data_IF_717958516896
#
_entry.id   IF_717958516896
#
_cell.length_a   1.000
_cell.length_b   1.000
_cell.length_c   1.000
_cell.angle_alpha   90.00
_cell.angle_beta   90.00
_cell.angle_gamma   90.00
#
_symmetry.space_group_name_H-M   'P 1'
#
loop_
_entity.id
_entity.type
_entity.pdbx_description
1 polymer ?
#
# COMPACT_ATOMS: atom_id res chain seq x y z
N UNK A 1 -10.01 -10.62 -16.90
CA UNK A 1 -9.08 -9.54 -15.75
C UNK A 1 -10.82 -8.84 -14.92
N UNK A 2 -10.25 -8.82 -13.91
CA UNK A 2 -11.49 -7.81 -12.91
C UNK A 2 -10.68 -6.42 -13.01
N UNK A 3 -11.08 -5.51 -12.54
CA UNK A 3 -10.37 -4.28 -12.08
C UNK A 3 -9.73 -4.58 -10.73
N UNK A 4 -8.39 -4.28 -10.49
CA UNK A 4 -7.76 -3.99 -9.27
C UNK A 4 -7.20 -2.66 -9.36
N UNK A 5 -7.45 -2.46 -8.06
CA UNK A 5 -6.54 -0.78 -7.82
C UNK A 5 -5.31 -1.11 -7.25
N UNK A 6 -4.14 -0.28 -8.02
CA UNK A 6 -3.08 -0.46 -7.92
C UNK A 6 -2.74 0.91 -7.18
N UNK A 7 -2.99 1.67 -7.18
CA UNK A 7 -2.56 3.25 -6.48
C UNK A 7 -4.24 3.52 -5.23
N UNK A 8 -2.68 4.05 -3.92
CA UNK A 8 -3.84 4.07 -2.56
C UNK A 8 -2.65 5.56 -1.88
N UNK A 9 -3.86 5.60 -0.99
CA UNK A 9 -3.16 6.67 -0.43
C UNK A 9 -2.57 6.10 0.83
N UNK A 10 -1.47 6.63 1.45
CA UNK A 10 -1.24 6.52 2.40
C UNK A 10 -1.88 5.86 3.64
N UNK A 11 -1.37 4.41 4.44
CA UNK A 11 -1.62 3.68 5.55
C UNK A 11 -2.15 5.08 6.70
N UNK A 12 -2.97 5.16 7.14
CA UNK A 12 -3.29 5.63 8.66
C UNK A 12 -4.41 4.77 9.56
N UNK A 13 -4.39 4.88 10.42
CA UNK A 13 -5.50 4.24 11.82
C UNK A 13 -6.71 3.55 10.93
N UNK A 14 -7.64 4.43 9.80
CA UNK A 14 -8.76 4.27 9.21
C UNK A 14 -8.44 2.67 8.58
N UNK A 15 -7.14 2.92 7.63
CA UNK A 15 -7.32 1.46 7.02
C UNK A 15 -7.16 -0.03 8.00
N UNK A 16 -6.63 0.50 8.91
CA UNK A 16 -6.14 -0.69 9.88
C UNK A 16 -7.64 -1.44 10.58
N UNK A 17 -8.81 -0.19 10.04
CA UNK A 17 -10.35 -0.72 10.76
C UNK A 17 -11.06 -0.93 9.39
N UNK A 18 -11.21 -0.91 8.53
CA UNK A 18 -11.09 -2.02 6.90
C UNK A 18 -10.28 -3.24 7.28
N UNK A 19 -9.20 -3.48 7.64
CA UNK A 19 -8.48 -4.78 7.79
C UNK A 19 -9.43 -5.34 8.85
N UNK A 20 -9.47 -4.74 10.10
CA UNK A 20 -9.66 -5.03 11.33
C UNK A 20 -11.26 -5.84 11.54
N UNK A 21 -12.58 -4.61 10.92
CA UNK A 21 -14.09 -5.56 10.52
C UNK A 21 -14.37 -5.07 9.53
N UNK A 22 -15.90 -5.74 9.42
CA UNK A 22 -16.99 -5.61 7.97
C UNK A 22 -16.73 -3.97 8.12
N UNK A 23 -16.57 -3.06 7.36
CA UNK A 23 -17.55 -1.50 7.30
C UNK A 23 -18.39 -2.17 6.00
N UNK A 24 -19.23 -0.87 5.83
CA UNK A 24 -20.12 -1.03 4.93
C UNK A 24 -19.57 -0.74 3.43
N UNK A 25 -20.07 -1.83 2.54
CA UNK A 25 -19.32 -1.85 1.46
C UNK A 25 -19.04 -0.69 0.05
N UNK A 26 -19.96 0.10 0.43
CA UNK A 26 -19.91 1.76 0.00
C UNK A 26 -18.32 2.41 0.18
N UNK A 27 -17.58 2.08 0.97
CA UNK A 27 -16.65 2.45 2.15
C UNK A 27 -15.05 1.84 1.26
N UNK A 28 -15.68 0.87 0.97
CA UNK A 28 -14.41 0.23 0.52
C UNK A 28 -13.76 0.86 -0.90
N UNK A 29 -14.21 1.00 -2.25
CA UNK A 29 -13.62 1.76 -2.51
C UNK A 29 -13.20 3.48 -2.62
N UNK A 30 -13.44 4.05 -1.35
CA UNK A 30 -13.27 5.15 -1.28
C UNK A 30 -11.98 5.49 -0.64
N UNK A 31 -11.56 6.78 -0.34
CA UNK A 31 -10.24 7.66 -0.16
C UNK A 31 -10.55 6.89 1.52
N UNK A 32 -11.27 6.52 2.38
CA UNK A 32 -11.04 6.25 3.42
C UNK A 32 -10.90 5.20 3.88
N UNK A 33 -10.56 3.95 2.70
CA UNK A 33 -9.92 3.07 2.94
C UNK A 33 -8.91 3.30 1.90
N UNK A 34 -8.14 4.19 1.44
CA UNK A 34 -7.01 4.58 0.82
C UNK A 34 -7.45 4.51 -0.61
N UNK A 35 -8.16 4.32 -1.25
CA UNK A 35 -9.05 3.95 -2.72
C UNK A 35 -8.61 5.16 -3.53
N UNK A 36 -7.85 5.33 -4.41
CA UNK A 36 -8.03 6.15 -5.37
C UNK A 36 -9.80 6.02 -6.73
N UNK A 37 -10.22 6.64 -6.99
CA UNK A 37 -11.35 6.57 -7.52
C UNK A 37 -11.36 5.70 -9.46
N UNK A 38 -11.88 4.46 -9.17
CA UNK A 38 -11.83 3.88 -10.32
C UNK A 38 -12.24 4.59 -11.73
N UNK A 39 -12.67 6.00 -11.46
CA UNK A 39 -12.79 6.70 -12.55
C UNK A 39 -11.56 7.29 -13.04
N UNK A 40 -10.04 7.22 -12.17
CA UNK A 40 -9.15 7.71 -12.34
C UNK A 40 -8.10 7.20 -13.51
N UNK A 41 -8.70 5.91 -13.25
CA UNK A 41 -8.09 4.84 -14.34
C UNK A 41 -8.47 4.57 -15.34
N UNK A 42 -9.20 5.56 -16.00
CA UNK A 42 -9.26 5.12 -17.28
C UNK A 42 -8.44 5.05 -18.41
N UNK A 43 -8.33 4.43 -19.41
CA UNK A 43 -7.00 5.00 -20.15
C UNK A 43 -6.24 5.82 -21.00
N UNK A 44 -7.25 6.91 -21.39
CA UNK A 44 -7.55 8.11 -21.67
C UNK A 44 -7.10 9.46 -20.92
N UNK A 45 -7.50 8.77 -20.09
CA UNK A 45 -6.95 10.06 -18.58
C UNK A 45 -5.20 10.33 -18.27
N UNK A 46 -4.91 11.49 -18.04
CA UNK A 46 -3.67 11.96 -18.00
C UNK A 46 -3.16 10.89 -16.22
N UNK A 47 -1.50 10.69 -16.38
CA UNK A 47 -1.23 10.26 -15.07
C UNK A 47 -1.72 11.14 -14.35
N UNK A 48 -1.42 10.51 -12.48
CA UNK A 48 -2.31 10.99 -11.56
C UNK A 48 -1.51 10.90 -10.45
N UNK A 49 -1.13 12.14 -9.37
CA UNK A 49 -0.21 11.75 -8.42
C UNK A 49 -0.78 11.23 -7.79
N UNK A 50 -0.07 9.95 -7.05
CA UNK A 50 -0.43 9.41 -5.99
C UNK A 50 0.27 9.12 -4.57
N UNK A 51 -0.15 8.35 -3.65
CA UNK A 51 1.02 8.24 -2.03
C UNK A 51 1.70 7.49 -2.36
N UNK A 52 1.36 5.52 -2.78
CA UNK A 52 2.36 4.76 -3.16
C UNK A 52 1.48 3.72 -4.05
N UNK A 53 1.71 2.83 -5.02
CA UNK A 53 1.65 1.69 -5.88
C UNK A 53 1.88 0.68 -5.12
N UNK A 54 1.24 -0.28 -5.76
CA UNK A 54 1.07 -1.75 -5.34
C UNK A 54 2.15 -2.49 -5.87
N UNK A 55 3.20 -3.24 -5.07
CA UNK A 55 4.65 -3.61 -5.28
C UNK A 55 4.88 -4.58 -7.07
N UNK A 56 3.53 -5.12 -6.94
CA UNK A 56 3.41 -6.27 -8.02
C UNK A 56 3.68 -5.77 -9.63
N UNK A 57 3.94 -4.36 -9.48
CA UNK A 57 3.87 -3.49 -10.76
C UNK A 57 4.25 -1.62 -10.59
N UNK A 58 5.71 -2.08 -9.95
CA UNK A 58 6.33 -0.84 -10.41
C UNK A 58 7.56 -0.42 -11.18
N UNK A 59 7.61 0.89 -11.95
CA UNK A 59 8.71 1.89 -12.72
C UNK A 59 9.12 2.50 -12.20
N UNK A 60 10.71 2.51 -11.43
CA UNK A 60 11.18 3.69 -11.17
C UNK A 60 12.69 3.85 -11.50
N UNK A 61 12.94 5.29 -11.57
CA UNK A 61 14.00 6.01 -12.29
C UNK A 61 15.19 5.50 -11.18
N UNK A 62 16.45 4.74 -11.89
CA UNK A 62 17.75 4.11 -11.28
C UNK A 62 18.13 4.98 -10.48
N UNK A 63 18.68 6.69 -10.60
CA UNK A 63 18.76 7.66 -9.68
C UNK A 63 17.93 7.95 -8.58
N UNK A 64 16.50 7.03 -8.72
CA UNK A 64 15.40 7.47 -7.50
C UNK A 64 15.78 6.38 -6.63
N UNK A 65 16.04 5.37 -7.62
CA UNK A 65 16.42 3.95 -6.57
C UNK A 65 17.67 3.93 -5.46
N UNK A 66 18.56 4.45 -6.22
CA UNK A 66 19.82 4.47 -5.66
C UNK A 66 20.23 5.86 -4.74
N UNK A 67 19.18 7.01 -5.07
CA UNK A 67 18.97 8.00 -3.69
C UNK A 67 17.92 7.35 -2.60
N UNK A 68 17.56 6.30 -2.67
CA UNK A 68 16.39 5.70 -1.55
C UNK A 68 16.35 4.90 -1.22
N UNK A 69 17.51 4.09 -1.40
CA UNK A 69 18.05 2.43 -0.91
C UNK A 69 16.83 1.73 -1.60
N UNK A 70 16.25 1.66 -2.43
CA UNK A 70 15.34 0.52 -3.14
C UNK A 70 14.03 -0.39 -1.84
N UNK A 71 13.78 -1.89 -1.92
CA UNK A 71 13.13 -2.06 -0.72
C UNK A 71 14.01 -2.73 0.37
N UNK A 72 13.18 -1.96 1.70
CA UNK A 72 14.18 -2.51 3.02
C UNK A 72 13.92 -3.79 3.10
N UNK A 73 15.08 -4.66 3.20
CA UNK A 73 15.12 -5.92 3.72
C UNK A 73 14.78 -6.11 5.02
N UNK A 74 14.84 -5.38 5.91
CA UNK A 74 13.65 -5.90 6.96
C UNK A 74 12.33 -6.23 6.95
N UNK A 75 11.84 -5.50 5.77
CA UNK A 75 10.48 -6.20 5.73
C UNK A 75 10.62 -7.61 4.61
N UNK A 76 9.86 -8.38 5.38
CA UNK A 76 10.00 -10.15 5.04
C UNK A 76 9.15 -10.21 3.77
N UNK A 77 8.27 -9.67 4.25
CA UNK A 77 6.59 -9.51 2.41
C UNK A 77 5.44 -8.33 2.88
N UNK A 78 5.07 -8.25 2.08
CA UNK A 78 4.12 -7.02 2.64
C UNK A 78 5.11 -5.42 3.07
N UNK A 79 4.16 -4.51 2.90
CA UNK A 79 4.66 -2.83 2.97
C UNK A 79 6.15 -2.72 2.39
N UNK A 80 6.65 -3.21 2.24
CA UNK A 80 7.93 -3.10 1.84
C UNK A 80 7.87 -2.00 0.74
N UNK A 81 6.73 -1.80 -0.28
CA UNK A 81 6.69 -0.68 -1.01
C UNK A 81 5.98 0.35 -0.71
N UNK A 82 5.35 0.61 -0.05
CA UNK A 82 4.34 1.62 1.18
C UNK A 82 5.82 2.26 1.74
N UNK A 83 6.77 1.68 2.95
CA UNK A 83 8.05 2.34 2.82
C UNK A 83 8.66 2.63 2.43
N UNK A 84 8.93 2.14 0.89
CA UNK A 84 9.99 2.81 -0.20
C UNK A 84 9.13 4.40 -0.68
N UNK A 85 7.68 3.54 -1.15
CA UNK A 85 7.48 5.18 -1.77
C UNK A 85 7.41 6.24 -0.60
N UNK A 86 6.80 6.13 0.64
CA UNK A 86 7.36 7.05 1.52
C UNK A 86 8.66 7.82 1.61
N UNK A 87 9.69 7.14 1.65
CA UNK A 87 11.07 7.69 1.33
C UNK A 87 11.29 8.26 0.00
N UNK A 88 10.53 7.78 -1.02
CA UNK A 88 10.91 8.66 -2.45
C UNK A 88 10.34 9.69 -2.16
N UNK A 89 8.91 10.09 -1.58
CA UNK A 89 8.71 11.14 -1.06
C UNK A 89 9.30 11.84 -0.04
N UNK A 90 9.77 11.48 0.85
CA UNK A 90 10.38 11.96 1.55
C UNK A 90 11.53 12.78 0.83
N UNK A 91 12.31 12.41 0.09
CA UNK A 91 13.25 12.49 -0.79
C UNK A 91 12.85 13.66 -1.84
N UNK A 92 11.46 13.90 -2.30
CA UNK A 92 11.40 15.21 -2.90
C UNK A 92 10.63 14.66 -4.25
N UNK A 93 10.55 13.33 -4.89
CA UNK A 93 10.01 13.13 -5.70
C UNK A 93 8.52 12.73 -5.49
N UNK A 94 7.62 12.43 -6.69
CA UNK A 94 6.55 12.40 -6.91
C UNK A 94 6.05 11.00 -7.47
N UNK A 95 5.02 10.16 -7.39
CA UNK A 95 4.69 9.05 -7.17
C UNK A 95 3.19 9.04 -8.46
N UNK A 96 3.17 8.55 -9.73
CA UNK A 96 2.10 8.52 -10.36
C UNK A 96 1.76 7.12 -10.55
N UNK A 97 0.53 7.13 -11.30
CA UNK A 97 -0.36 5.90 -11.81
C UNK A 97 -0.47 6.75 -12.76
N UNK A 98 -0.06 5.49 -14.19
CA UNK A 98 -0.22 5.46 -15.41
C UNK A 98 -1.50 4.95 -16.06
N UNK A 99 -2.97 5.54 -16.59
CA UNK A 99 -3.81 4.58 -16.60
C UNK A 99 -3.76 3.97 -17.69
N UNK A 100 -2.57 4.98 -19.00
CA UNK A 100 -2.55 3.75 -20.35
C UNK A 100 -1.79 2.40 -20.51
N UNK A 101 -0.86 2.01 -19.04
CA UNK A 101 -0.45 0.95 -18.63
C UNK A 101 -0.92 -0.07 -17.98
N UNK A 102 -1.83 -0.89 -19.10
CA UNK A 102 -2.32 -1.90 -18.32
C UNK A 102 -1.46 -3.30 -18.44
N UNK A 103 -1.63 -3.90 -16.90
CA UNK A 103 -0.92 -5.38 -16.48
C UNK A 103 -1.89 -5.91 -15.81
N UNK A 104 -1.36 -7.37 -16.05
CA UNK A 104 -2.42 -8.52 -15.76
C UNK A 104 -1.84 -8.93 -14.25
N UNK A 105 -2.91 -9.17 -13.43
CA UNK A 105 -1.60 -9.53 -12.15
C UNK A 105 -2.32 -11.03 -11.81
N UNK A 106 -1.59 -12.09 -11.82
CA UNK A 106 -2.22 -13.21 -11.14
C UNK A 106 -1.86 -13.22 -9.97
N UNK A 107 -2.50 -12.87 -9.11
CA UNK A 107 -2.68 -12.98 -7.58
C UNK A 107 -2.84 -13.85 -6.66
N UNK A 108 -2.15 -14.13 -5.60
CA UNK A 108 -2.34 -15.01 -4.57
C UNK A 108 -1.66 -16.34 -5.05
N UNK A 109 -1.12 -16.67 -5.94
CA UNK A 109 -0.67 -18.10 -6.07
C UNK A 109 0.26 -18.47 -4.81
N UNK A 110 1.20 -17.36 -4.81
CA UNK A 110 2.73 -17.64 -3.47
C UNK A 110 1.59 -17.43 -2.09
N UNK A 111 1.04 -16.40 -1.72
CA UNK A 111 0.35 -16.53 -0.50
C UNK A 111 -0.45 -17.82 -0.35
N UNK A 112 -1.39 -18.33 -1.25
CA UNK A 112 -2.05 -19.04 -1.02
C UNK A 112 -1.58 -20.47 -1.06
N UNK A 113 -0.25 -20.69 -0.90
CA UNK A 113 0.91 -21.95 -0.37
C UNK A 113 0.75 -22.06 1.02
N UNK A 114 1.16 -20.43 1.89
CA UNK A 114 1.46 -20.63 2.63
C UNK A 114 0.53 -19.40 3.62
N UNK A 115 -0.90 -19.93 4.06
CA UNK A 115 -1.86 -18.98 4.00
C UNK A 115 -1.39 -17.86 5.79
N UNK A 116 -1.49 -19.32 6.38
CA UNK A 116 -0.50 -18.74 8.21
C UNK A 116 0.53 -17.75 8.07
N UNK A 117 1.17 -18.30 7.58
CA UNK A 117 2.59 -17.39 7.31
C UNK A 117 2.42 -15.92 6.93
N UNK A 118 2.05 -16.16 5.34
CA UNK A 118 1.36 -14.78 4.70
C UNK A 118 1.12 -13.57 6.01
N UNK A 119 0.30 -14.26 6.45
CA UNK A 119 -0.76 -13.35 7.42
C UNK A 119 0.06 -12.92 8.89
N UNK A 120 1.15 -13.78 9.07
CA UNK A 120 2.02 -13.41 10.31
C UNK A 120 3.43 -12.62 9.29
N UNK A 121 3.61 -12.29 8.20
CA UNK A 121 4.31 -11.57 7.66
C UNK A 121 3.49 -10.27 7.17
N UNK A 122 2.65 -10.24 6.85
CA UNK A 122 1.48 -9.05 6.20
C UNK A 122 1.68 -8.12 8.05
N UNK A 123 1.40 -8.80 9.44
CA UNK A 123 1.05 -8.30 10.48
C UNK A 123 2.23 -7.69 10.62
N UNK A 124 3.37 -8.59 10.45
CA UNK A 124 4.79 -8.21 11.13
C UNK A 124 5.23 -6.85 10.52
N UNK A 125 5.01 -7.05 9.23
CA UNK A 125 5.39 -6.00 8.39
C UNK A 125 4.43 -4.73 8.50
N UNK A 126 3.16 -5.01 8.37
CA UNK A 126 2.25 -3.82 8.96
C UNK A 126 2.84 -2.95 10.40
N UNK A 127 2.94 -3.41 11.33
CA UNK A 127 3.46 -3.21 12.94
C UNK A 127 5.01 -2.43 12.83
N UNK A 128 5.76 -3.09 12.19
CA UNK A 128 7.00 -2.06 11.25
C UNK A 128 6.88 -0.93 11.18
N UNK A 129 5.78 -0.73 9.97
CA UNK A 129 5.67 0.27 8.88
C UNK A 129 4.83 1.41 10.06
N UNK A 130 4.26 1.14 10.75
CA UNK A 130 3.31 1.90 11.82
C UNK A 130 4.36 2.37 12.28
N UNK A 131 5.24 1.45 13.46
CA UNK A 131 6.60 1.96 14.45
C UNK A 131 7.39 2.88 13.28
N UNK A 132 7.95 2.89 12.43
CA UNK A 132 9.07 3.69 11.55
C UNK A 132 8.00 5.15 11.57
N UNK A 133 7.14 5.33 10.67
CA UNK A 133 6.02 6.35 9.95
C UNK A 133 5.00 7.34 10.46
N UNK A 134 4.76 6.69 11.80
CA UNK A 134 4.11 6.77 13.04
C UNK A 134 4.54 7.69 14.28
N UNK A 135 3.52 8.61 14.47
CA UNK A 135 3.78 9.30 16.15
C UNK A 135 3.48 8.33 16.73
N UNK A 136 3.55 8.26 18.59
CA UNK A 136 3.51 7.61 19.49
C UNK A 136 1.83 7.88 19.52
N UNK A 137 0.84 8.60 19.54
CA UNK A 137 -0.27 8.43 19.34
C UNK A 137 -1.09 7.64 18.01
N UNK A 138 -0.87 7.59 17.20
CA UNK A 138 -1.15 7.21 15.62
C UNK A 138 -0.85 4.99 16.01
N UNK A 139 0.82 5.48 16.89
CA UNK A 139 1.21 3.76 16.94
C UNK A 139 0.10 3.29 18.67
N UNK A 140 -0.06 3.54 19.46
CA UNK A 140 -1.27 3.71 20.66
C UNK A 140 -2.38 3.17 20.03
N UNK A 141 -3.02 4.21 18.86
CA UNK A 141 -4.39 4.04 18.67
C UNK A 141 -4.23 2.77 17.73
N UNK A 142 -3.30 2.11 16.65
CA UNK A 142 -3.27 1.47 16.28
C UNK A 142 -2.98 -0.05 16.92
N UNK A 143 -2.56 0.12 18.15
CA UNK A 143 -2.05 -1.27 19.23
C UNK A 143 -3.42 -1.49 19.65
N UNK A 144 -4.25 -0.15 19.80
CA UNK A 144 -5.92 -0.78 20.71
C UNK A 144 -6.67 -1.08 19.65
N UNK A 145 -6.58 -0.70 18.32
CA UNK A 145 -7.54 -1.10 17.30
C UNK A 145 -7.00 -3.17 16.74
N UNK A 146 -5.98 -3.29 16.90
CA UNK A 146 -5.47 -4.51 16.79
C UNK A 146 -5.99 -4.97 17.92
N UNK A 147 -6.28 -4.84 19.58
CA UNK A 147 -6.27 -5.71 19.99
C UNK A 147 -7.99 -6.07 20.50
N UNK A 148 -8.35 -4.54 19.70
CA UNK A 148 -10.07 -4.59 20.00
C UNK A 148 -10.94 -5.86 18.83
N UNK A 149 -9.77 -6.08 17.97
CA UNK A 149 -10.56 -6.76 16.54
C UNK A 149 -9.74 -7.83 16.60
#
# INVERSE_FOLDING_TARGET
GRFQHSAFTFPGVAQLAFDLWPLPGRLYDSRLNGRYARRQYQPNNAPFEVDFILGAAMLVRRDVADRTDGFDEDFHMYCEEIDWCRRIRKAGWRIYTVPAAEIVHYGGSSTGQVPARSVVNLWASRSQLYRRHHGPLRLAMARLLVQMG
#
